data_IF_270766535632
#
_entry.id   IF_270766535632
#
_cell.length_a   1.000
_cell.length_b   1.000
_cell.length_c   1.000
_cell.angle_alpha   90.00
_cell.angle_beta   90.00
_cell.angle_gamma   90.00
#
_symmetry.space_group_name_H-M   'P 1'
#
loop_
_entity.id
_entity.type
_entity.pdbx_description
1 polymer ?
#
# COMPACT_ATOMS: atom_id res chain seq x y z
N UNK A 1 -58.50 -33.38 9.02
CA UNK A 1 -58.35 -32.26 8.07
C UNK A 1 -58.82 -31.44 9.29
N UNK A 2 -57.52 -30.58 9.47
CA UNK A 2 -56.85 -29.45 10.08
C UNK A 2 -55.90 -29.24 9.39
N UNK A 3 -56.09 -28.28 8.81
CA UNK A 3 -54.83 -26.50 8.25
C UNK A 3 -54.13 -26.67 7.93
N UNK A 4 -53.69 -26.98 7.15
CA UNK A 4 -52.00 -25.72 6.42
C UNK A 4 -51.81 -24.33 6.83
N UNK A 5 -50.30 -23.97 7.17
CA UNK A 5 -50.13 -22.74 7.11
C UNK A 5 -49.56 -22.82 8.12
N UNK A 6 -48.30 -23.08 9.45
CA UNK A 6 -47.38 -21.71 10.00
C UNK A 6 -45.99 -22.93 8.44
N UNK A 7 -45.81 -21.51 8.06
CA UNK A 7 -44.40 -21.24 7.20
C UNK A 7 -43.08 -21.75 8.21
N UNK A 8 -42.52 -22.67 8.29
CA UNK A 8 -41.06 -22.43 8.97
C UNK A 8 -39.96 -21.67 7.62
N UNK A 9 -40.45 -20.86 8.25
CA UNK A 9 -39.31 -19.16 7.71
C UNK A 9 -37.77 -19.75 7.89
N UNK A 10 -37.19 -20.89 7.25
CA UNK A 10 -36.00 -21.33 7.24
C UNK A 10 -34.83 -19.65 7.22
N UNK A 11 -34.28 -19.82 8.76
CA UNK A 11 -32.96 -19.17 8.35
C UNK A 11 -32.26 -19.26 8.01
N UNK A 12 -31.89 -19.00 6.82
CA UNK A 12 -31.12 -19.26 6.32
C UNK A 12 -29.71 -18.13 6.24
N UNK A 13 -28.87 -18.40 7.61
CA UNK A 13 -27.64 -17.56 7.88
C UNK A 13 -26.45 -17.56 6.66
N UNK A 14 -26.53 -17.28 5.80
CA UNK A 14 -25.96 -16.61 4.18
C UNK A 14 -24.22 -16.13 5.05
N UNK A 15 -23.52 -16.93 5.83
CA UNK A 15 -22.10 -16.14 5.75
C UNK A 15 -21.54 -16.31 4.32
N UNK A 16 -21.51 -14.86 3.61
CA UNK A 16 -20.65 -14.65 2.80
C UNK A 16 -19.16 -14.29 3.07
N UNK A 17 -18.87 -15.01 2.71
CA UNK A 17 -17.09 -15.28 3.10
C UNK A 17 -16.78 -14.19 1.77
N UNK A 18 -16.21 -12.99 2.31
CA UNK A 18 -15.80 -11.82 1.97
C UNK A 18 -14.28 -12.71 1.54
N UNK A 19 -13.79 -13.12 0.26
CA UNK A 19 -12.99 -13.26 -0.11
C UNK A 19 -12.24 -11.61 -0.17
N UNK A 20 -11.37 -10.98 0.45
CA UNK A 20 -10.38 -10.24 -0.05
C UNK A 20 -9.67 -10.96 -0.18
N UNK A 21 -9.50 -10.31 -1.89
CA UNK A 21 -8.68 -10.84 -2.94
C UNK A 21 -7.10 -10.03 -2.65
N UNK A 22 -6.09 -11.13 -2.45
CA UNK A 22 -4.65 -10.35 -2.02
C UNK A 22 -5.12 -9.60 -3.05
N UNK A 23 -4.79 -8.53 -3.76
CA UNK A 23 -4.03 -7.62 -4.71
C UNK A 23 -2.12 -8.12 -4.65
N UNK A 24 -1.39 -8.52 -5.33
CA UNK A 24 -0.19 -8.89 -5.78
C UNK A 24 0.49 -7.47 -4.82
N UNK A 25 1.68 -7.45 -4.10
CA UNK A 25 2.32 -6.17 -4.00
C UNK A 25 2.90 -6.34 -5.35
N UNK A 26 2.81 -5.20 -6.09
CA UNK A 26 3.01 -4.19 -6.97
C UNK A 26 4.38 -3.40 -6.62
N UNK A 27 5.70 -4.14 -7.14
CA UNK A 27 7.36 -3.63 -7.05
C UNK A 27 7.63 -2.64 -7.95
N UNK A 28 8.36 -1.63 -8.05
CA UNK A 28 8.63 -1.00 -9.46
C UNK A 28 9.78 -0.56 -8.96
N UNK A 29 11.02 -0.76 -9.73
CA UNK A 29 12.12 -0.50 -9.54
C UNK A 29 12.43 0.09 -10.79
N UNK A 30 13.16 1.59 -11.01
CA UNK A 30 13.57 2.50 -11.82
C UNK A 30 14.51 3.33 -11.80
N UNK A 31 15.36 3.33 -12.49
CA UNK A 31 16.46 4.89 -12.42
C UNK A 31 15.54 6.17 -12.99
N UNK A 32 15.56 6.90 -12.53
CA UNK A 32 14.52 8.48 -12.85
C UNK A 32 15.43 9.83 -11.94
N UNK A 33 15.24 10.79 -12.21
CA UNK A 33 15.49 11.84 -11.48
C UNK A 33 17.07 11.82 -11.27
N UNK A 34 17.99 10.84 -11.87
CA UNK A 34 19.40 10.64 -11.78
C UNK A 34 19.87 9.76 -10.56
N UNK A 35 18.51 8.82 -10.09
CA UNK A 35 18.62 7.97 -8.77
C UNK A 35 18.23 6.67 -9.54
N UNK A 36 18.39 5.63 -8.22
CA UNK A 36 17.29 4.88 -8.45
C UNK A 36 15.77 4.52 -7.35
N UNK A 37 15.03 4.40 -7.82
CA UNK A 37 13.49 4.44 -7.18
C UNK A 37 13.19 3.24 -7.00
N UNK A 38 12.82 2.71 -5.87
CA UNK A 38 12.47 1.60 -5.87
C UNK A 38 10.81 1.82 -4.48
N UNK A 39 9.80 1.36 -5.32
CA UNK A 39 8.66 2.08 -4.54
C UNK A 39 7.66 1.02 -4.87
N UNK A 40 6.95 0.75 -3.89
CA UNK A 40 5.46 -0.21 -4.08
C UNK A 40 4.46 -0.10 -3.14
N UNK A 41 3.44 -1.06 -3.17
CA UNK A 41 2.36 -1.30 -2.04
C UNK A 41 2.11 -3.10 -2.04
N UNK A 42 2.38 -3.46 -1.14
CA UNK A 42 1.95 -4.79 -0.38
C UNK A 42 0.61 -5.20 -0.01
N UNK A 43 0.33 -6.20 0.68
CA UNK A 43 -0.82 -5.64 1.61
C UNK A 43 -0.70 -5.58 3.15
N UNK A 44 0.60 -5.19 3.31
CA UNK A 44 0.68 -4.84 4.84
C UNK A 44 1.19 -3.68 4.63
N UNK A 45 2.16 -3.06 4.02
CA UNK A 45 3.07 -1.67 3.86
C UNK A 45 3.07 -1.12 2.39
N UNK A 46 3.25 -0.22 2.53
CA UNK A 46 3.94 1.07 0.92
C UNK A 46 5.23 1.19 1.45
N UNK A 47 5.93 1.26 0.72
CA UNK A 47 7.42 1.63 0.83
C UNK A 47 7.54 2.75 -0.43
N UNK A 48 8.62 3.41 -0.05
CA UNK A 48 9.29 4.89 -1.46
C UNK A 48 10.56 4.76 -1.06
N UNK A 49 11.54 4.12 -1.61
CA UNK A 49 13.36 4.00 -1.38
C UNK A 49 13.71 4.68 -1.97
N UNK A 50 14.57 5.87 -1.94
CA UNK A 50 15.12 6.62 -3.15
C UNK A 50 16.57 7.12 -3.12
N UNK A 51 17.10 6.51 -3.96
CA UNK A 51 18.67 6.61 -3.90
C UNK A 51 19.17 7.71 -5.25
N UNK A 52 19.96 8.49 -4.37
CA UNK A 52 20.55 9.67 -5.57
C UNK A 52 22.21 9.60 -4.92
N UNK A 53 23.18 9.11 -5.81
CA UNK A 53 24.69 9.54 -5.76
C UNK A 53 24.88 10.50 -5.65
N UNK A 54 24.41 11.66 -6.40
CA UNK A 54 25.08 13.71 -6.04
C UNK A 54 24.64 14.30 -5.72
N UNK A 55 23.33 14.45 -4.95
CA UNK A 55 22.52 15.54 -4.42
C UNK A 55 21.79 14.83 -3.42
N UNK A 56 21.24 15.92 -2.10
CA UNK A 56 20.54 15.19 -0.95
C UNK A 56 18.97 15.36 -1.96
N UNK A 57 18.17 14.52 -1.31
CA UNK A 57 16.89 13.54 -1.74
C UNK A 57 16.11 13.27 -0.84
N UNK A 58 14.69 13.19 -0.74
CA UNK A 58 14.22 12.14 -0.05
C UNK A 58 13.00 11.57 -0.51
N UNK A 59 12.28 10.34 0.29
CA UNK A 59 10.98 9.71 -0.58
C UNK A 59 9.97 9.99 0.72
N UNK A 60 8.09 9.58 0.57
CA UNK A 60 7.62 9.27 0.79
C UNK A 60 6.49 8.51 0.71
N UNK A 61 5.94 7.81 1.88
CA UNK A 61 5.41 6.52 1.75
C UNK A 61 3.67 7.02 2.28
N UNK A 62 2.96 7.23 1.06
CA UNK A 62 1.63 7.21 1.68
C UNK A 62 0.92 6.03 2.07
N UNK A 63 0.37 5.47 2.96
CA UNK A 63 -0.55 4.35 3.54
C UNK A 63 -1.34 5.16 4.30
N UNK A 64 -1.88 4.54 5.39
CA UNK A 64 -2.77 4.73 7.17
C UNK A 64 -2.14 5.97 7.49
N UNK A 65 -0.71 5.97 7.39
CA UNK A 65 -0.51 7.17 7.46
C UNK A 65 1.19 7.52 6.66
N UNK A 66 1.83 8.84 6.89
CA UNK A 66 2.62 9.30 5.99
C UNK A 66 3.63 9.44 6.74
N UNK A 67 4.63 8.68 6.05
CA UNK A 67 6.47 8.70 6.63
C UNK A 67 7.12 9.18 5.38
N UNK A 68 8.35 10.10 5.82
CA UNK A 68 8.86 10.89 5.16
C UNK A 68 10.29 11.09 5.32
N UNK A 69 11.35 10.91 4.67
CA UNK A 69 12.68 10.50 5.11
C UNK A 69 13.45 11.82 3.89
N UNK A 70 14.64 11.95 4.32
CA UNK A 70 16.10 12.90 3.53
C UNK A 70 17.17 12.21 3.70
N UNK A 71 17.66 12.27 2.75
CA UNK A 71 19.14 11.55 2.65
C UNK A 71 19.71 12.87 2.29
N UNK A 72 21.33 12.64 2.52
CA UNK A 72 22.16 13.37 1.72
C UNK A 72 22.44 12.27 0.49
N UNK A 73 23.22 13.07 -0.43
CA UNK A 73 24.35 12.30 -1.92
C UNK A 73 24.71 11.02 -1.28
N UNK A 74 24.45 9.99 -2.11
CA UNK A 74 25.00 8.49 -1.70
C UNK A 74 25.00 7.94 -0.89
N UNK A 75 23.38 8.09 0.02
CA UNK A 75 22.47 7.12 0.95
C UNK A 75 21.29 6.65 0.21
N UNK A 76 20.53 6.39 0.99
CA UNK A 76 19.21 5.64 0.28
C UNK A 76 18.36 6.56 1.30
N UNK A 77 17.73 7.02 0.87
CA UNK A 77 16.00 7.81 1.95
C UNK A 77 14.95 6.34 1.78
N UNK A 78 14.62 5.81 3.08
CA UNK A 78 13.73 4.76 2.93
C UNK A 78 12.57 5.03 3.77
N UNK A 79 11.49 4.76 3.42
CA UNK A 79 10.04 5.10 4.63
C UNK A 79 9.29 4.33 3.86
N UNK A 80 8.29 3.62 5.12
CA UNK A 80 7.45 2.31 4.74
C UNK A 80 5.73 3.04 5.97
N UNK A 81 5.18 2.80 5.30
CA UNK A 81 3.46 3.29 5.86
C UNK A 81 2.93 2.14 5.73
N UNK A 82 1.64 1.79 6.90
CA UNK A 82 0.92 0.65 6.77
C UNK A 82 -0.12 1.08 5.77
N UNK A 83 -0.37 -0.08 5.00
CA UNK A 83 -1.62 -0.38 3.56
C UNK A 83 -2.86 0.72 4.29
N UNK A 84 -3.40 1.61 3.37
CA UNK A 84 -4.89 2.63 3.74
C UNK A 84 -5.69 1.57 3.05
N UNK A 85 -7.06 1.49 3.27
CA UNK A 85 -7.85 0.58 2.30
C UNK A 85 -8.35 1.06 0.93
N UNK A 86 -7.77 2.62 0.76
CA UNK A 86 -7.08 3.08 -0.28
C UNK A 86 -6.15 4.20 -1.00
N UNK A 87 -5.78 4.82 -1.78
CA UNK A 87 -4.90 6.21 -1.81
C UNK A 87 -3.64 5.71 -1.29
N UNK A 88 -3.14 4.84 -1.44
CA UNK A 88 -1.89 4.11 -1.20
C UNK A 88 -0.86 5.05 -2.50
N UNK A 89 0.31 5.48 -1.91
CA UNK A 89 1.16 6.00 -2.68
C UNK A 89 2.34 6.36 -2.24
N UNK A 90 3.16 6.45 -3.47
CA UNK A 90 4.91 6.32 -3.08
C UNK A 90 5.47 7.55 -3.99
N UNK A 91 6.45 8.23 -3.09
CA UNK A 91 6.75 9.64 -3.91
C UNK A 91 8.44 9.74 -3.63
N UNK A 92 9.08 10.39 -4.35
CA UNK A 92 10.62 10.94 -4.51
C UNK A 92 10.70 12.00 -4.57
N UNK A 93 11.76 12.50 -4.06
CA UNK A 93 11.88 13.51 -4.91
C UNK A 93 13.28 13.79 -4.60
N UNK A 94 14.18 15.11 -5.87
CA UNK A 94 15.95 15.20 -5.92
C UNK A 94 16.58 16.61 -4.89
N UNK A 95 15.11 16.49 -3.93
CA UNK A 95 15.87 17.84 -3.12
C UNK A 95 15.56 17.37 -1.72
N UNK A 96 16.42 17.72 -1.01
CA UNK A 96 15.49 18.60 0.82
C UNK A 96 15.72 20.07 0.82
#
# INVERSE_FOLDING_TARGET
>A
MMSLKRVVKMAAVSTALVVAGATPALATVINIGGGTWDYGAGTAVVWSDYYHGSKCHGSTSVGAYIDSDEEAAGGWSITQAEVAASGNESYYRTSC
#
